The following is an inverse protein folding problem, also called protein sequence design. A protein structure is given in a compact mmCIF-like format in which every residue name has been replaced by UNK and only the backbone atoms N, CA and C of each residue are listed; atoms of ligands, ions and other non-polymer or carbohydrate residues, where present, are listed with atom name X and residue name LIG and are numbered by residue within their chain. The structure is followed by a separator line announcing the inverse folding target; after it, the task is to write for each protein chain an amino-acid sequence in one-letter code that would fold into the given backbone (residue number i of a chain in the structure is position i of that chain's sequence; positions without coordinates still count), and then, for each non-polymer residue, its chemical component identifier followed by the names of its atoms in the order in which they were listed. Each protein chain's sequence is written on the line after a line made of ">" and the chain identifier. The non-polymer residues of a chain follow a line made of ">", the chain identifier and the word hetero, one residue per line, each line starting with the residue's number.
data_IF_818642066628
#
_entry.id   IF_818642066628
#
_cell.length_a   1.000
_cell.length_b   1.000
_cell.length_c   1.000
_cell.angle_alpha   90.00
_cell.angle_beta   90.00
_cell.angle_gamma   90.00
#
_symmetry.space_group_name_H-M   'P 1'
#
loop_
_entity.id
_entity.type
_entity.pdbx_description
1 polymer ?
#
# COMPACT_ATOMS: atom_id res chain seq x y z
N UNK A 1 -8.60 23.05 -9.63
CA UNK A 1 -8.46 21.99 -10.00
C UNK A 1 -8.26 20.59 -9.43
N UNK A 2 -9.09 20.32 -8.63
CA UNK A 2 -8.72 18.85 -7.86
C UNK A 2 -8.15 18.12 -8.80
N UNK A 3 -6.42 17.77 -8.34
CA UNK A 3 -5.93 16.17 -8.30
C UNK A 3 -6.57 15.13 -7.92
N UNK A 4 -7.62 14.41 -8.98
CA UNK A 4 -7.87 13.33 -9.16
C UNK A 4 -6.94 12.38 -8.37
N UNK A 5 -7.22 12.08 -7.41
CA UNK A 5 -6.00 11.16 -6.37
C UNK A 5 -6.96 9.51 -6.68
N UNK A 6 -5.49 9.03 -7.14
CA UNK A 6 -6.64 7.27 -7.05
C UNK A 6 -6.69 6.20 -6.03
N UNK A 7 -6.45 7.06 -5.12
CA UNK A 7 -6.73 6.43 -3.28
C UNK A 7 -5.72 6.38 -2.41
N UNK A 8 -6.08 5.53 -1.19
CA UNK A 8 -4.81 6.24 -0.27
C UNK A 8 -3.78 4.75 0.20
N UNK A 9 -2.75 4.48 0.11
CA UNK A 9 -1.76 3.94 0.57
C UNK A 9 -1.90 3.59 2.12
N UNK A 10 -2.60 2.77 2.38
CA UNK A 10 -2.85 2.54 4.19
C UNK A 10 -1.66 1.91 4.87
N UNK A 11 -0.77 2.32 5.42
CA UNK A 11 0.20 1.38 6.63
C UNK A 11 -0.62 1.14 7.88
N UNK A 12 -0.81 -0.02 8.33
CA UNK A 12 -1.66 -0.63 9.60
C UNK A 12 -0.18 -1.62 10.23
N UNK A 13 -0.08 -0.60 11.23
CA UNK A 13 0.74 -1.35 12.29
C UNK A 13 0.69 -0.82 13.50
N UNK A 14 1.19 -1.65 14.83
CA UNK A 14 1.76 -1.55 16.36
C UNK A 14 2.93 -0.63 16.30
N UNK A 15 3.42 0.62 16.91
CA UNK A 15 4.24 1.30 17.15
C UNK A 15 4.96 0.84 18.26
N UNK A 16 5.83 -0.64 17.75
CA UNK A 16 6.13 -1.23 18.92
C UNK A 16 8.43 -1.38 18.77
N UNK A 17 8.95 -1.39 18.79
CA UNK A 17 10.23 -0.83 19.22
C UNK A 17 11.00 -1.85 18.19
N UNK A 18 10.64 -3.23 18.56
CA UNK A 18 11.02 -4.09 17.84
C UNK A 18 11.20 -4.04 16.47
N UNK A 19 9.88 -3.13 15.93
CA UNK A 19 9.29 -3.53 14.07
C UNK A 19 9.86 -2.54 14.14
N UNK A 20 10.39 -1.17 14.38
CA UNK A 20 10.43 0.36 13.94
C UNK A 20 11.25 0.10 12.69
N UNK A 21 12.85 -0.74 12.54
CA UNK A 21 13.65 -0.48 11.16
C UNK A 21 12.48 -1.09 9.96
N UNK A 22 11.58 -1.83 10.39
CA UNK A 22 10.58 -2.62 9.26
C UNK A 22 9.71 -2.05 8.88
N UNK A 23 8.99 -1.63 9.94
CA UNK A 23 8.09 -0.57 9.92
C UNK A 23 8.14 0.66 9.13
N UNK A 24 9.43 1.00 9.50
CA UNK A 24 10.35 2.50 8.57
C UNK A 24 10.22 2.29 6.78
N UNK A 25 10.79 0.80 6.76
CA UNK A 25 11.19 0.14 5.36
C UNK A 25 9.79 0.08 4.25
N UNK A 26 8.83 -0.31 4.95
CA UNK A 26 7.46 -0.70 4.19
C UNK A 26 6.49 0.75 4.25
N UNK A 27 6.61 1.61 5.26
CA UNK A 27 6.55 3.23 5.21
C UNK A 27 6.93 3.55 4.35
N UNK A 28 8.31 3.77 3.79
CA UNK A 28 8.92 4.23 2.61
C UNK A 28 8.72 3.76 1.68
N UNK A 29 8.63 2.51 1.01
CA UNK A 29 8.46 1.86 0.22
C UNK A 29 6.76 1.85 -0.38
N UNK A 30 5.98 2.05 0.64
CA UNK A 30 4.43 2.28 0.65
C UNK A 30 4.18 4.24 -0.03
N UNK A 31 5.34 5.06 0.67
CA UNK A 31 4.98 6.50 0.15
C UNK A 31 5.69 6.41 -1.00
N UNK A 32 6.80 6.06 -1.33
CA UNK A 32 7.53 5.94 -2.59
C UNK A 32 5.99 5.75 -3.95
N UNK A 33 5.41 4.41 -3.46
CA UNK A 33 4.59 3.51 -4.62
C UNK A 33 3.45 4.55 -4.61
N UNK A 34 3.07 5.22 -3.34
CA UNK A 34 1.94 6.06 -3.53
C UNK A 34 2.03 7.28 -4.16
N UNK A 35 3.44 8.02 -4.22
CA UNK A 35 4.08 9.21 -4.66
C UNK A 35 3.84 9.12 -6.76
N UNK A 36 4.41 7.69 -7.06
CA UNK A 36 4.77 7.46 -8.10
C UNK A 36 2.99 7.10 -8.99
N UNK A 37 2.23 6.39 -8.20
CA UNK A 37 0.57 6.08 -8.93
C UNK A 37 -0.17 7.62 -8.17
N UNK A 38 0.26 8.72 -7.88
CA UNK A 38 -0.13 9.61 -7.38
C UNK A 38 -1.75 9.28 -6.52
N UNK A 39 -0.90 8.43 -5.60
CA UNK A 39 -1.78 8.35 -4.54
C UNK A 39 -1.81 9.06 -3.13
N UNK A 40 -2.73 9.40 -1.97
CA UNK A 40 -2.48 9.29 -1.20
C UNK A 40 -1.30 8.58 0.12
N UNK A 41 -0.70 8.82 0.99
CA UNK A 41 0.03 7.70 1.91
C UNK A 41 -0.72 8.39 3.46
N UNK A 42 -1.23 6.86 3.91
CA UNK A 42 -1.58 7.22 5.19
C UNK A 42 -1.03 5.78 6.19
N UNK A 43 -0.93 6.68 7.55
CA UNK A 43 -0.45 5.64 8.71
C UNK A 43 -1.32 5.44 9.62
N UNK A 44 -1.54 4.16 9.94
CA UNK A 44 -2.95 3.91 11.53
C UNK A 44 -2.15 3.15 12.03
N UNK A 45 -2.21 3.36 12.99
CA UNK A 45 -1.71 2.84 14.13
C UNK A 45 -2.54 2.05 15.00
N UNK A 46 -2.46 0.79 15.55
CA UNK A 46 -3.16 -0.03 15.77
C UNK A 46 -2.92 0.41 17.57
N UNK A 47 -4.41 0.21 18.04
CA UNK A 47 -4.02 0.37 19.36
C UNK A 47 -4.01 -1.00 20.17
N UNK A 48 -3.99 -2.24 19.79
CA UNK A 48 -3.59 -3.19 20.42
C UNK A 48 -2.50 -4.13 19.53
N UNK A 49 -1.55 -4.60 20.40
CA UNK A 49 -0.33 -5.07 20.31
C UNK A 49 -0.10 -6.14 19.19
N UNK A 50 -0.03 -5.63 17.58
CA UNK A 50 -0.23 -6.13 16.79
C UNK A 50 1.58 -6.46 15.80
N UNK A 51 2.08 -8.07 15.75
CA UNK A 51 3.36 -8.18 15.35
C UNK A 51 3.41 -8.04 13.66
N UNK A 52 2.26 -7.39 13.29
CA UNK A 52 2.33 -7.75 12.03
C UNK A 52 1.82 -6.33 11.64
N UNK A 53 2.21 -6.14 9.87
CA UNK A 53 2.33 -4.49 9.29
C UNK A 53 1.74 -5.20 8.25
N UNK A 54 0.69 -3.93 8.13
CA UNK A 54 -0.33 -4.54 6.76
C UNK A 54 -0.56 -2.98 5.94
N UNK A 55 -0.49 -3.12 4.70
CA UNK A 55 -0.69 -2.29 3.51
C UNK A 55 -1.82 -2.57 3.06
N UNK A 56 -3.01 -1.65 2.41
CA UNK A 56 -4.46 -1.50 2.24
C UNK A 56 -4.03 -0.26 1.00
N UNK A 57 -5.53 -0.58 0.52
CA UNK A 57 -6.15 0.15 -0.91
C UNK A 57 -6.92 0.69 -0.19
N UNK A 58 -7.63 1.91 0.03
CA UNK A 58 -8.86 2.95 0.12
C UNK A 58 -9.09 3.56 -0.69
N UNK A 59 -10.13 3.52 -1.59
CA UNK A 59 -11.23 4.55 -2.12
C UNK A 59 -11.47 5.13 -1.70
N UNK A 60 -12.13 5.61 -0.63
CA UNK A 60 -12.69 6.64 0.44
C UNK A 60 -14.33 5.92 0.42
N UNK A 61 -14.69 4.80 -0.38
CA UNK A 61 -16.18 4.57 -0.35
C UNK A 61 -16.51 2.95 0.29
N UNK A 62 -15.71 2.23 -0.22
CA UNK A 62 -15.55 0.98 -0.34
C UNK A 62 -14.26 0.56 0.64
N UNK A 63 -14.84 -1.48 1.33
CA UNK A 63 -13.82 -1.69 1.94
C UNK A 63 -12.46 -1.89 1.81
N UNK A 64 -11.74 -1.61 2.39
CA UNK A 64 -9.74 -1.62 1.95
C UNK A 64 -9.29 -2.76 1.25
N UNK A 65 -8.79 -2.63 0.35
CA UNK A 65 -8.47 -4.11 -0.50
C UNK A 65 -6.70 -4.34 0.41
N UNK A 66 -6.45 -5.65 0.73
CA UNK A 66 -5.28 -5.95 1.42
C UNK A 66 -4.29 -5.65 0.02
N UNK A 67 -3.32 -5.55 0.01
CA UNK A 67 -2.38 -5.39 -1.09
C UNK A 67 -1.11 -6.03 -0.62
N UNK A 68 -0.62 -5.96 1.04
CA UNK A 68 0.28 -6.53 1.83
C UNK A 68 0.66 -7.25 3.04
N UNK A 69 1.15 -7.67 3.56
CA UNK A 69 1.10 -8.41 4.88
C UNK A 69 2.77 -8.42 5.16
N UNK A 70 3.09 -7.91 6.04
CA UNK A 70 4.62 -8.75 6.19
C UNK A 70 4.57 -10.13 6.73
N UNK A 71 5.90 -10.78 6.22
CA UNK A 71 5.64 -12.25 6.27
C UNK A 71 6.83 -12.24 7.56
N UNK A 72 7.07 -11.42 8.20
CA UNK A 72 8.36 -11.92 9.13
C UNK A 72 9.86 -11.99 8.24
N UNK A 73 9.85 -11.95 7.21
CA UNK A 73 10.86 -12.24 6.25
C UNK A 73 11.92 -10.43 6.31
N UNK A 74 12.94 -10.44 6.14
CA UNK A 74 13.63 -8.97 5.89
C UNK A 74 13.57 -8.76 3.95
N UNK A 75 12.59 -7.79 3.82
CA UNK A 75 12.66 -7.76 2.01
C UNK A 75 13.60 -6.37 1.87
N UNK A 76 13.97 -6.61 0.53
CA UNK A 76 14.22 -5.27 -0.09
C UNK A 76 13.15 -4.08 -0.10
N UNK A 77 13.64 -2.87 -0.18
CA UNK A 77 12.32 -1.87 -0.39
C UNK A 77 12.03 -2.08 -1.87
N UNK A 78 12.79 -2.06 -2.84
CA UNK A 78 12.09 -2.51 -4.44
C UNK A 78 11.26 -3.75 -4.20
N UNK A 79 11.41 -4.99 -3.56
CA UNK A 79 10.95 -5.92 -3.41
C UNK A 79 9.53 -5.43 -2.85
N UNK A 80 9.58 -5.07 -2.01
CA UNK A 80 8.15 -4.74 -1.82
C UNK A 80 7.34 -3.18 -2.67
N UNK A 81 7.69 -2.43 -3.14
CA UNK A 81 7.50 -1.58 -4.27
C UNK A 81 6.53 -2.51 -5.08
N UNK A 82 7.64 -3.47 -5.46
CA UNK A 82 6.96 -4.55 -6.71
C UNK A 82 6.20 -5.37 -6.55
N UNK A 83 5.72 -5.72 -5.17
CA UNK A 83 4.82 -6.71 -4.59
C UNK A 83 3.24 -5.67 -4.33
N UNK A 84 3.63 -4.23 -4.24
CA UNK A 84 2.52 -3.29 -4.06
C UNK A 84 2.09 -3.39 -5.50
N UNK A 85 2.60 -2.94 -6.66
CA UNK A 85 2.35 -2.86 -7.63
C UNK A 85 1.88 -4.13 -8.23
N UNK A 86 2.21 -5.35 -8.16
CA UNK A 86 1.82 -6.61 -8.62
C UNK A 86 0.50 -6.54 -8.13
N UNK A 87 0.35 -6.48 -6.86
CA UNK A 87 -1.06 -6.77 -6.29
C UNK A 87 -2.03 -5.70 -7.10
N UNK A 88 -1.91 -4.64 -6.90
CA UNK A 88 -2.74 -3.21 -7.25
C UNK A 88 -2.96 -3.93 -8.87
N UNK A 89 -1.74 -4.08 -9.49
CA UNK A 89 -2.28 -4.90 -11.30
C UNK A 89 -3.41 -5.92 -11.26
N UNK A 90 -2.69 -6.79 -10.60
CA UNK A 90 -3.79 -8.07 -10.61
C UNK A 90 -4.93 -7.79 -10.08
N UNK A 91 -5.47 -7.25 -9.03
CA UNK A 91 -6.62 -6.90 -8.53
C UNK A 91 -7.31 -5.87 -9.17
N UNK A 92 -6.71 -4.93 -10.17
CA UNK A 92 -7.23 -4.25 -10.38
C UNK A 92 -8.02 -4.66 -11.57
N UNK A 93 -8.00 -6.52 -12.39
CA UNK A 93 -9.04 -7.10 -13.02
C UNK A 93 -10.38 -7.62 -12.29
N UNK A 94 -10.38 -7.06 -10.93
CA UNK A 94 -11.27 -7.68 -10.44
C UNK A 94 -12.64 -6.61 -10.06
N UNK A 95 -13.62 -7.79 -10.26
CA UNK A 95 -14.81 -6.60 -11.02
C UNK A 95 -15.53 -5.61 -9.75
N UNK A 96 -15.14 -6.50 -8.56
CA UNK A 96 -15.20 -5.14 -6.55
C UNK A 96 -14.60 -4.18 -7.14
N UNK A 97 -13.21 -4.29 -7.45
CA UNK A 97 -12.27 -3.27 -7.39
C UNK A 97 -12.25 -2.39 -8.72
N UNK A 98 -12.97 -1.85 -9.55
CA UNK A 98 -13.05 -0.65 -10.03
C UNK A 98 -12.35 0.41 -9.94
N UNK A 99 -12.16 0.61 -9.12
CA UNK A 99 -11.24 2.27 -8.30
C UNK A 99 -9.73 1.65 -9.07
N UNK A 100 -9.75 0.83 -8.46
CA UNK A 100 -8.00 0.03 -8.91
C UNK A 100 -7.67 0.07 -10.88
N UNK A 101 -8.98 0.51 -11.55
CA UNK A 101 -8.54 0.04 -12.97
C UNK A 101 -7.97 1.38 -13.47
N UNK A 102 -8.24 2.28 -12.83
CA UNK A 102 -7.08 3.95 -12.95
C UNK A 102 -5.79 3.83 -12.79
N UNK A 103 -5.40 3.14 -11.72
CA UNK A 103 -4.03 2.76 -11.56
C UNK A 103 -3.57 1.83 -12.01
N UNK A 104 -4.11 0.61 -12.88
CA UNK A 104 -3.66 -0.31 -13.89
C UNK A 104 -2.69 0.64 -14.91
N UNK A 105 -3.43 1.61 -15.71
CA UNK A 105 -2.79 2.27 -16.41
C UNK A 105 -1.62 2.99 -16.06
N UNK A 106 -1.53 3.91 -14.91
CA UNK A 106 -0.29 4.14 -13.87
C UNK A 106 0.68 2.95 -13.81
N UNK A 107 0.40 2.04 -13.75
CA UNK A 107 1.50 1.40 -13.24
C UNK A 107 2.04 0.44 -14.48
N UNK A 108 1.56 0.43 -15.89
CA UNK A 108 1.84 0.52 -16.76
C UNK A 108 3.00 1.09 -17.61
N UNK A 109 2.64 2.05 -17.24
CA UNK A 109 3.82 3.58 -17.52
C UNK A 109 5.20 3.05 -16.89
N UNK A 110 5.34 3.29 -15.35
CA UNK A 110 6.36 2.71 -14.55
C UNK A 110 6.65 1.43 -14.33
N UNK A 111 6.87 0.61 -15.19
CA UNK A 111 6.87 -0.80 -15.29
C UNK A 111 8.08 -1.57 -16.09
#
# INVERSE_FOLDING_TARGET
>A
MFKKNFGTLMVYASDEKTQYKKLKSIQVATKKTASMLNMNFEFIKFKKNYSKIYVYYGNGTDEPIPLYCDKGKKEKLQDICTTLRKMMFVLSFHPKHSALKRVRDSIMTFS
#
